data_IF_428780426793
#
_entry.id   IF_428780426793
#
_cell.length_a   1.000
_cell.length_b   1.000
_cell.length_c   1.000
_cell.angle_alpha   90.00
_cell.angle_beta   90.00
_cell.angle_gamma   90.00
#
_symmetry.space_group_name_H-M   'P 1'
#
loop_
_entity.id
_entity.type
_entity.pdbx_description
1 polymer ?
#
# COMPACT_ATOMS: atom_id res chain seq x y z
N UNK A 1 62.85 -15.92 -1.47
CA UNK A 1 64.36 -15.85 -1.09
C UNK A 1 65.24 -14.76 -2.54
N UNK A 2 65.74 -14.16 -2.33
CA UNK A 2 66.66 -13.32 -2.85
C UNK A 2 66.00 -13.04 -4.26
N UNK A 3 66.22 -11.65 -5.18
CA UNK A 3 67.22 -10.31 -4.61
C UNK A 3 66.09 -9.33 -4.95
N UNK A 4 65.92 -8.26 -5.32
CA UNK A 4 66.84 -7.01 -4.68
C UNK A 4 67.83 -6.21 -6.17
N UNK A 5 67.35 -5.04 -6.40
CA UNK A 5 67.85 -4.00 -7.07
C UNK A 5 67.28 -3.19 -7.78
N UNK A 6 66.81 -1.77 -7.47
CA UNK A 6 67.38 -0.89 -6.99
C UNK A 6 67.26 0.54 -8.19
N UNK A 7 67.13 1.60 -8.16
CA UNK A 7 66.61 2.51 -9.36
C UNK A 7 68.04 2.90 -9.68
N UNK A 8 68.03 3.74 -10.88
CA UNK A 8 68.77 5.25 -11.24
C UNK A 8 68.08 6.30 -11.40
N UNK A 9 68.47 7.54 -10.56
CA UNK A 9 68.52 9.14 -11.28
C UNK A 9 69.19 9.32 -12.38
N UNK A 10 68.51 10.38 -12.78
CA UNK A 10 68.83 11.37 -13.36
C UNK A 10 68.11 13.13 -13.48
N UNK A 11 68.76 13.61 -12.55
CA UNK A 11 68.28 14.95 -12.78
C UNK A 11 69.19 16.14 -13.70
N UNK A 12 68.83 17.30 -13.92
CA UNK A 12 69.37 18.76 -14.55
C UNK A 12 68.48 19.14 -15.56
N UNK A 13 67.68 20.33 -15.15
CA UNK A 13 67.91 21.33 -15.32
C UNK A 13 67.99 22.42 -16.30
N UNK A 14 67.48 23.59 -16.87
CA UNK A 14 67.87 25.02 -16.78
C UNK A 14 66.69 25.77 -17.99
N UNK A 15 65.84 26.05 -16.71
CA UNK A 15 65.78 27.91 -17.44
C UNK A 15 64.83 28.11 -18.47
N UNK A 16 63.94 28.78 -18.77
CA UNK A 16 64.34 30.38 -18.31
C UNK A 16 62.85 31.28 -18.74
N UNK A 17 62.70 32.42 -17.96
CA UNK A 17 62.02 33.40 -18.02
C UNK A 17 61.47 33.94 -19.02
N UNK A 18 60.09 34.22 -18.79
CA UNK A 18 59.63 35.44 -19.03
C UNK A 18 57.98 35.86 -18.67
N UNK A 19 58.23 36.88 -17.68
CA UNK A 19 57.43 37.98 -17.74
C UNK A 19 57.25 38.73 -18.78
N UNK A 20 55.93 39.05 -19.16
CA UNK A 20 54.94 40.32 -18.78
C UNK A 20 53.70 40.52 -19.38
N UNK A 21 53.57 41.02 -18.27
CA UNK A 21 52.10 41.90 -18.76
C UNK A 21 49.93 41.66 -18.37
N UNK A 22 50.15 41.55 -17.47
CA UNK A 22 48.79 42.34 -16.88
C UNK A 22 47.70 42.17 -18.19
N UNK A 23 46.76 42.18 -18.12
CA UNK A 23 45.29 42.60 -18.06
C UNK A 23 44.33 41.93 -17.14
N UNK A 24 43.74 42.67 -16.07
CA UNK A 24 42.32 42.97 -14.96
C UNK A 24 41.30 42.68 -16.31
N UNK A 25 40.42 42.06 -16.05
CA UNK A 25 38.99 42.21 -16.72
C UNK A 25 38.40 41.30 -15.21
N UNK A 26 38.09 41.67 -14.11
CA UNK A 26 36.88 41.37 -13.23
C UNK A 26 35.85 41.03 -14.12
N UNK A 27 34.93 39.99 -14.39
CA UNK A 27 33.29 39.75 -14.86
C UNK A 27 33.34 38.16 -13.39
N UNK A 28 32.17 37.61 -13.22
CA UNK A 28 31.85 36.93 -12.20
C UNK A 28 30.51 36.57 -13.29
N UNK A 29 30.73 35.35 -13.56
CA UNK A 29 28.52 34.26 -13.37
C UNK A 29 29.70 33.05 -13.26
N UNK A 30 29.14 31.88 -12.38
CA UNK A 30 29.34 30.88 -12.51
C UNK A 30 28.48 30.58 -13.65
N UNK A 31 28.76 29.47 -14.20
CA UNK A 31 27.30 28.76 -15.57
C UNK A 31 27.49 27.75 -15.11
N UNK A 32 26.97 27.06 -14.18
CA UNK A 32 26.73 25.86 -13.91
C UNK A 32 25.79 25.12 -15.27
N UNK A 33 25.68 24.21 -15.65
CA UNK A 33 24.85 23.94 -16.75
C UNK A 33 23.42 23.33 -15.96
N UNK A 34 22.96 24.08 -15.88
CA UNK A 34 21.23 24.21 -15.64
C UNK A 34 20.89 22.40 -16.22
N UNK A 35 20.48 21.77 -15.49
CA UNK A 35 19.42 20.88 -16.07
C UNK A 35 18.55 21.18 -17.31
N UNK A 36 18.48 20.83 -18.48
CA UNK A 36 17.19 20.90 -19.29
C UNK A 36 16.35 20.30 -18.62
N UNK A 37 15.35 21.47 -18.38
CA UNK A 37 13.72 21.11 -18.31
C UNK A 37 13.03 20.20 -19.31
N UNK A 38 13.18 19.09 -19.55
CA UNK A 38 12.17 18.31 -20.30
C UNK A 38 10.62 18.91 -20.06
N UNK A 39 10.10 19.88 -20.71
CA UNK A 39 9.19 20.17 -21.07
C UNK A 39 7.92 19.27 -21.32
N UNK A 40 7.77 18.17 -20.59
CA UNK A 40 6.59 17.41 -21.24
C UNK A 40 5.09 18.08 -21.21
N UNK A 41 5.22 17.91 -23.13
CA UNK A 41 3.71 18.48 -23.58
C UNK A 41 2.68 17.98 -22.64
N UNK A 42 1.59 18.89 -22.30
CA UNK A 42 0.97 18.38 -21.49
C UNK A 42 0.04 17.50 -21.96
N UNK A 43 0.26 16.15 -22.31
CA UNK A 43 -0.73 15.36 -22.47
C UNK A 43 -1.29 14.54 -20.88
N UNK A 44 -3.07 15.24 -20.95
CA UNK A 44 -3.62 15.21 -19.51
C UNK A 44 -3.14 13.51 -19.36
N UNK A 45 -2.72 12.59 -18.44
CA UNK A 45 -2.51 11.45 -17.96
C UNK A 45 -4.20 11.05 -17.95
N UNK A 46 -4.49 9.54 -18.62
CA UNK A 46 -5.52 9.41 -18.41
C UNK A 46 -6.30 8.82 -16.92
N UNK A 47 -7.49 9.03 -16.67
CA UNK A 47 -7.92 9.09 -14.60
C UNK A 47 -8.48 7.99 -15.36
N UNK A 48 -8.34 6.96 -13.69
CA UNK A 48 -9.31 5.90 -13.60
C UNK A 48 -9.74 6.25 -12.40
N UNK A 49 -10.98 5.25 -12.41
CA UNK A 49 -11.51 5.52 -11.03
C UNK A 49 -11.55 4.11 -10.22
N UNK A 50 -10.40 3.57 -9.30
CA UNK A 50 -10.57 2.32 -8.55
C UNK A 50 -11.80 2.43 -7.86
N UNK A 51 -12.72 1.81 -8.14
CA UNK A 51 -13.82 1.52 -7.75
C UNK A 51 -13.80 0.23 -6.71
N UNK A 52 -13.30 -0.91 -7.30
CA UNK A 52 -13.25 -2.38 -6.89
C UNK A 52 -11.71 -2.73 -6.86
N UNK A 53 -11.68 -4.23 -6.33
CA UNK A 53 -10.12 -4.79 -6.61
C UNK A 53 -10.85 -5.43 -6.68
N UNK A 54 -11.43 -6.54 -8.05
CA UNK A 54 -12.14 -7.57 -8.57
C UNK A 54 -11.62 -9.12 -7.66
N UNK A 55 -10.19 -9.47 -7.93
CA UNK A 55 -9.57 -10.65 -7.22
C UNK A 55 -10.09 -10.69 -5.49
N UNK A 56 -10.43 -9.28 -4.91
CA UNK A 56 -11.35 -9.61 -3.17
C UNK A 56 -12.06 -9.82 -3.50
N UNK A 57 -13.09 -10.12 -4.33
CA UNK A 57 -15.03 -10.75 -4.15
C UNK A 57 -15.10 -11.64 -5.10
N UNK A 58 -14.02 -12.72 -4.13
CA UNK A 58 -13.58 -14.10 -4.14
C UNK A 58 -14.90 -14.83 -3.36
N UNK A 59 -15.63 -16.27 -3.86
CA UNK A 59 -16.00 -16.91 -2.72
C UNK A 59 -15.05 -17.76 -1.69
N UNK A 60 -16.16 -18.02 -1.00
CA UNK A 60 -15.40 -18.72 0.45
C UNK A 60 -15.12 -19.98 -0.85
N UNK A 61 -15.20 -20.69 -1.65
CA UNK A 61 -14.68 -22.23 -1.60
C UNK A 61 -13.56 -21.81 -2.68
N UNK A 62 -13.48 -20.85 -3.22
CA UNK A 62 -12.06 -20.15 -3.86
C UNK A 62 -11.06 -19.76 -2.85
N UNK A 63 -11.69 -18.85 -1.50
CA UNK A 63 -10.95 -18.55 -0.54
C UNK A 63 -9.92 -19.88 0.01
N UNK A 64 -11.11 -21.17 -0.01
CA UNK A 64 -10.60 -21.96 0.53
C UNK A 64 -9.67 -22.95 -0.16
N UNK A 65 -9.36 -22.59 -1.48
CA UNK A 65 -8.63 -23.58 -2.83
C UNK A 65 -7.36 -22.51 -2.80
N UNK A 66 -7.53 -21.45 -2.37
CA UNK A 66 -6.32 -20.81 -2.54
C UNK A 66 -5.37 -20.65 -1.34
N UNK A 67 -6.19 -21.02 0.11
CA UNK A 67 -5.55 -21.88 1.46
C UNK A 67 -4.59 -23.34 0.94
N UNK A 68 -5.12 -23.89 0.61
CA UNK A 68 -4.52 -25.26 0.17
C UNK A 68 -3.90 -25.55 -1.19
N UNK A 69 -3.43 -23.64 -1.48
CA UNK A 69 -2.46 -24.11 -3.12
C UNK A 69 -0.94 -24.05 -2.87
N UNK A 70 -0.90 -23.41 -1.83
CA UNK A 70 0.93 -23.83 -1.38
C UNK A 70 0.73 -23.39 0.13
N UNK A 71 2.20 -23.78 0.57
CA UNK A 71 2.16 -23.78 2.19
C UNK A 71 2.28 -22.04 2.57
N UNK A 72 2.93 -21.49 1.58
CA UNK A 72 2.86 -19.88 2.16
C UNK A 72 1.90 -19.22 2.24
N UNK A 73 0.63 -19.85 1.53
CA UNK A 73 -0.28 -19.42 1.49
C UNK A 73 -1.38 -19.88 2.88
N UNK A 74 -1.18 -20.67 3.34
CA UNK A 74 -1.43 -21.40 4.31
C UNK A 74 -0.75 -20.52 5.58
N UNK A 75 0.06 -20.06 5.62
CA UNK A 75 1.01 -19.51 6.84
C UNK A 75 0.74 -18.74 6.80
N UNK A 76 0.56 -17.49 5.73
CA UNK A 76 -0.17 -16.03 5.58
C UNK A 76 -1.59 -15.99 6.09
N UNK A 77 -2.26 -16.96 5.99
CA UNK A 77 -3.73 -17.13 6.48
C UNK A 77 -3.65 -17.75 7.73
N UNK A 78 -2.86 -18.30 8.74
CA UNK A 78 -2.62 -18.88 10.13
C UNK A 78 -1.82 -17.14 10.56
N UNK A 79 -1.16 -16.45 9.96
CA UNK A 79 -0.54 -14.87 10.53
C UNK A 79 -2.25 -14.20 11.15
N UNK A 80 -3.05 -13.93 10.93
CA UNK A 80 -4.19 -13.46 10.81
C UNK A 80 -4.59 -13.61 12.10
N UNK A 81 -4.20 -13.29 13.29
CA UNK A 81 -4.21 -13.25 14.64
C UNK A 81 -5.82 -12.75 14.95
N UNK A 82 -6.44 -12.79 15.97
CA UNK A 82 -7.69 -12.34 16.60
C UNK A 82 -7.68 -10.84 16.65
N UNK A 83 -5.88 -10.32 17.26
CA UNK A 83 -5.94 -9.42 17.23
C UNK A 83 -6.43 -8.31 16.14
N UNK A 84 -5.68 -9.04 14.96
CA UNK A 84 -6.00 -8.41 13.41
C UNK A 84 -7.20 -8.20 12.86
N UNK A 85 -8.34 -8.53 13.56
CA UNK A 85 -10.07 -8.02 13.62
C UNK A 85 -10.47 -7.51 14.12
N UNK A 86 -9.60 -7.09 14.88
CA UNK A 86 -10.63 -5.85 16.38
C UNK A 86 -10.19 -4.35 15.47
N UNK A 87 -11.55 -4.53 15.54
CA UNK A 87 -12.10 -2.89 14.26
C UNK A 87 -12.25 -3.08 13.19
N UNK A 88 -11.44 -4.32 12.56
CA UNK A 88 -11.30 -3.93 11.16
C UNK A 88 -12.82 -3.56 10.75
N UNK A 89 -14.27 -4.02 10.93
CA UNK A 89 -15.41 -3.16 10.49
C UNK A 89 -15.80 -1.82 10.64
N UNK A 90 -14.72 -1.34 11.94
CA UNK A 90 -14.92 0.38 12.36
C UNK A 90 -14.03 0.91 11.21
N UNK A 91 -15.05 1.91 10.65
CA UNK A 91 -14.47 2.39 9.72
C UNK A 91 -13.39 3.60 9.63
N UNK A 92 -13.35 3.81 11.37
CA UNK A 92 -12.35 4.97 11.84
C UNK A 92 -11.10 4.37 11.86
N UNK A 93 -10.61 3.27 12.27
CA UNK A 93 -9.33 2.34 12.50
C UNK A 93 -8.67 1.96 11.31
N UNK A 94 -7.59 2.20 11.34
CA UNK A 94 -6.69 1.49 10.20
C UNK A 94 -6.50 0.01 10.14
N UNK A 95 -6.25 -0.19 8.97
CA UNK A 95 -5.98 -1.60 8.45
C UNK A 95 -4.65 -2.18 9.19
N UNK A 96 -4.40 -3.28 9.54
CA UNK A 96 -3.10 -3.88 10.41
C UNK A 96 -2.25 -4.16 9.46
N UNK A 97 -0.86 -4.69 9.47
CA UNK A 97 0.31 -4.89 9.06
C UNK A 97 -0.54 -6.21 8.33
N UNK A 98 -1.26 -7.12 8.95
CA UNK A 98 -1.27 -8.59 9.20
C UNK A 98 -2.41 -8.08 7.67
N UNK A 99 -3.41 -7.43 7.89
CA UNK A 99 -4.64 -7.69 7.13
C UNK A 99 -4.76 -6.75 5.79
N UNK A 100 -3.54 -5.94 5.22
CA UNK A 100 -2.77 -5.97 4.16
C UNK A 100 -1.89 -6.31 3.16
N UNK A 101 -1.14 -7.18 4.16
CA UNK A 101 -0.24 -8.24 3.78
C UNK A 101 -1.36 -9.05 2.73
N UNK A 102 -1.84 -9.55 3.65
CA UNK A 102 -2.94 -11.09 3.51
C UNK A 102 -3.79 -10.27 1.66
N UNK A 103 -3.63 -9.15 1.73
CA UNK A 103 -4.99 -7.94 0.81
C UNK A 103 -3.81 -7.95 -0.73
N UNK A 104 -2.80 -7.27 -0.06
CA UNK A 104 -2.14 -7.23 -1.19
C UNK A 104 -0.97 -8.85 -2.04
N UNK A 105 -0.94 -9.93 -1.48
CA UNK A 105 -0.33 -11.29 -1.44
C UNK A 105 -1.82 -11.37 -2.61
N UNK A 106 -2.82 -11.48 -2.13
CA UNK A 106 -3.71 -12.15 -3.57
C UNK A 106 -4.02 -11.10 -4.36
N UNK A 107 -4.10 -9.78 -4.50
CA UNK A 107 -3.48 -8.84 -5.38
C UNK A 107 -2.83 -9.49 -6.15
N UNK A 108 -1.61 -9.71 -6.11
CA UNK A 108 -0.60 -10.41 -6.78
C UNK A 108 -0.36 -11.15 -7.19
N UNK A 109 -0.66 -12.22 -6.51
CA UNK A 109 -1.29 -13.88 -6.82
C UNK A 109 -1.59 -13.41 -8.23
N UNK A 110 -3.42 -13.07 -7.91
CA UNK A 110 -3.86 -12.59 -8.75
C UNK A 110 -3.53 -12.79 -10.05
N UNK A 111 -2.83 -11.68 -10.00
CA UNK A 111 -2.10 -10.42 -11.51
C UNK A 111 -1.04 -11.98 -12.27
N UNK A 112 -0.15 -12.61 -11.20
CA UNK A 112 0.55 -13.47 -12.16
C UNK A 112 0.01 -14.93 -12.50
N UNK A 113 -1.32 -15.27 -11.97
CA UNK A 113 -1.90 -16.19 -12.63
C UNK A 113 -2.50 -15.63 -14.04
N UNK A 114 -3.31 -14.39 -13.83
CA UNK A 114 -3.20 -14.15 -15.00
C UNK A 114 -2.29 -13.53 -16.08
N UNK A 115 -0.72 -13.28 -15.70
CA UNK A 115 -0.10 -12.69 -16.51
C UNK A 115 1.60 -14.22 -16.55
N UNK A 116 1.29 -14.85 -16.25
CA UNK A 116 1.80 -15.85 -16.52
C UNK A 116 3.80 -15.80 -16.62
N UNK A 117 3.66 -14.84 -17.86
CA UNK A 117 4.63 -14.07 -18.85
C UNK A 117 5.45 -12.97 -18.13
N UNK A 118 4.81 -12.28 -17.14
CA UNK A 118 5.26 -11.24 -16.61
C UNK A 118 5.35 -11.11 -15.18
N UNK A 119 5.73 -12.27 -14.28
CA UNK A 119 5.52 -12.36 -13.09
C UNK A 119 5.66 -10.78 -12.18
N UNK A 120 4.93 -10.99 -11.15
CA UNK A 120 5.75 -9.86 -9.96
C UNK A 120 6.21 -10.27 -9.12
N UNK A 121 6.82 -9.76 -8.20
CA UNK A 121 7.28 -10.44 -6.83
C UNK A 121 6.81 -9.08 -5.96
N UNK A 122 6.73 -9.93 -4.41
CA UNK A 122 5.80 -8.57 -3.40
C UNK A 122 6.94 -8.94 -2.30
N UNK A 123 7.40 -7.55 -1.89
CA UNK A 123 7.78 -8.01 -0.59
C UNK A 123 7.05 -8.19 1.15
N UNK A 124 7.39 -8.57 1.82
CA UNK A 124 6.59 -7.93 3.35
C UNK A 124 7.34 -6.79 3.25
N UNK A 125 6.65 -6.68 4.18
CA UNK A 125 6.54 -5.08 5.12
C UNK A 125 8.09 -4.54 5.53
N UNK A 126 8.85 -5.47 6.71
CA UNK A 126 9.99 -5.40 7.05
C UNK A 126 11.04 -4.99 6.19
N UNK A 127 10.98 -5.58 4.95
CA UNK A 127 12.00 -5.62 3.84
C UNK A 127 12.27 -4.32 3.64
N UNK A 128 11.21 -2.92 3.88
CA UNK A 128 11.67 -1.37 3.80
C UNK A 128 12.22 -1.47 4.83
N UNK A 129 12.39 -1.78 6.17
CA UNK A 129 13.07 -1.12 7.33
C UNK A 129 13.90 -2.03 7.71
N UNK A 130 14.17 -2.68 7.09
CA UNK A 130 15.54 -4.26 7.19
C UNK A 130 17.08 -3.00 6.95
N UNK A 131 18.16 -3.51 8.12
CA UNK A 131 19.25 -2.83 7.62
C UNK A 131 19.75 -4.27 7.04
N UNK A 132 20.03 -5.35 6.49
CA UNK A 132 20.24 -6.26 5.80
C UNK A 132 19.74 -6.18 4.71
N UNK A 133 20.36 -6.48 3.37
CA UNK A 133 19.86 -6.02 2.04
C UNK A 133 19.66 -7.93 1.57
N UNK A 134 19.49 -8.07 2.48
CA UNK A 134 19.46 -9.74 2.06
C UNK A 134 17.73 -10.28 2.06
N UNK A 135 17.41 -10.41 0.68
CA UNK A 135 16.65 -10.66 -0.12
C UNK A 135 15.40 -12.17 0.33
N UNK A 136 16.03 -12.74 0.52
CA UNK A 136 16.17 -14.28 0.69
C UNK A 136 15.26 -14.51 2.27
N UNK A 137 13.90 -15.36 1.56
CA UNK A 137 12.77 -15.51 2.33
C UNK A 137 12.17 -14.11 2.55
N UNK A 138 12.18 -12.60 2.36
CA UNK A 138 11.26 -11.25 2.10
C UNK A 138 10.67 -11.06 1.28
N UNK A 139 10.72 -12.33 0.13
CA UNK A 139 10.24 -11.65 -1.25
C UNK A 139 8.68 -13.03 -1.41
N UNK A 140 7.56 -12.88 -1.74
CA UNK A 140 6.96 -13.64 -2.66
C UNK A 140 7.01 -13.64 -3.92
N UNK A 141 6.72 -14.83 -4.63
CA UNK A 141 6.35 -15.00 -6.07
C UNK A 141 7.55 -14.55 -6.95
N UNK A 142 8.89 -14.88 -5.63
CA UNK A 142 9.96 -14.87 -7.13
C UNK A 142 11.21 -15.92 -7.11
N UNK A 143 10.95 -17.08 -6.67
CA UNK A 143 10.65 -18.60 -6.60
C UNK A 143 12.54 -18.60 -7.34
N UNK A 144 12.39 -18.58 -8.49
CA UNK A 144 12.76 -18.70 -9.80
C UNK A 144 13.86 -17.29 -10.17
N UNK A 145 13.81 -16.16 -9.69
CA UNK A 145 14.77 -15.12 -9.57
C UNK A 145 14.13 -14.56 -10.91
N UNK A 146 13.19 -14.63 -11.92
CA UNK A 146 12.96 -14.15 -13.09
C UNK A 146 12.20 -12.86 -13.12
N UNK A 147 11.35 -12.68 -11.97
CA UNK A 147 10.94 -11.37 -11.70
C UNK A 147 11.15 -9.88 -12.29
N UNK A 148 10.66 -9.52 -13.47
CA UNK A 148 11.19 -8.41 -13.86
C UNK A 148 10.02 -6.57 -12.83
N UNK A 149 9.27 -7.42 -12.29
CA UNK A 149 8.31 -6.18 -11.17
C UNK A 149 7.98 -6.50 -9.79
N UNK A 150 8.33 -5.41 -9.03
CA UNK A 150 8.15 -5.37 -7.78
C UNK A 150 7.31 -4.65 -6.96
N UNK A 151 7.36 -5.17 -5.88
CA UNK A 151 6.07 -3.87 -4.88
C UNK A 151 6.74 -4.40 -3.96
N UNK A 152 6.99 -3.47 -2.87
CA UNK A 152 7.41 -2.93 -1.68
C UNK A 152 6.61 -2.59 -1.06
N UNK A 153 5.84 -2.78 -0.10
CA UNK A 153 4.90 -1.82 0.85
C UNK A 153 5.90 -1.38 1.71
N UNK A 154 5.57 -0.14 2.29
CA UNK A 154 6.01 0.51 3.32
C UNK A 154 5.55 0.45 4.85
N UNK A 155 5.52 0.42 5.89
CA UNK A 155 4.87 0.52 7.35
C UNK A 155 6.03 1.83 7.41
N UNK A 156 5.71 2.43 8.24
CA UNK A 156 5.95 3.67 8.88
C UNK A 156 5.29 4.45 10.28
N UNK A 157 5.93 4.38 11.34
CA UNK A 157 5.33 5.18 12.30
C UNK A 157 5.61 6.70 12.71
N UNK A 158 4.43 7.25 12.65
CA UNK A 158 4.73 9.33 12.96
C UNK A 158 4.23 9.58 14.59
N UNK A 159 5.52 9.87 15.50
CA UNK A 159 5.44 10.41 16.40
C UNK A 159 4.59 11.75 16.26
N UNK A 160 3.52 11.81 16.74
CA UNK A 160 3.27 13.63 17.45
C UNK A 160 3.84 14.38 17.50
N UNK A 161 4.19 15.56 17.86
CA UNK A 161 4.70 16.41 18.12
C UNK A 161 4.34 16.58 19.99
N UNK A 162 3.46 15.87 20.26
CA UNK A 162 2.64 15.86 21.79
C UNK A 162 3.54 14.99 22.54
N UNK A 163 4.19 13.97 21.65
CA UNK A 163 4.51 12.33 22.11
C UNK A 163 4.21 11.32 22.55
N UNK A 164 2.76 11.61 22.26
CA UNK A 164 1.91 10.73 22.90
C UNK A 164 1.24 9.37 21.83
N UNK A 165 1.49 9.17 20.13
CA UNK A 165 0.99 8.81 19.59
C UNK A 165 2.23 8.49 18.57
N UNK A 166 2.31 7.44 17.67
CA UNK A 166 2.70 6.75 16.81
C UNK A 166 1.80 6.10 15.77
N UNK A 167 1.10 7.25 14.96
CA UNK A 167 0.46 7.27 14.08
C UNK A 167 0.94 6.18 12.79
N UNK A 168 0.63 4.77 12.74
CA UNK A 168 0.69 3.99 11.28
C UNK A 168 0.36 5.16 10.36
N UNK A 169 1.37 4.67 9.83
CA UNK A 169 1.11 5.33 7.92
C UNK A 169 1.72 3.59 7.16
N UNK A 170 0.85 3.65 5.88
CA UNK A 170 1.23 2.82 4.67
C UNK A 170 1.19 3.87 3.41
N UNK A 171 2.41 3.25 2.81
CA UNK A 171 3.06 3.52 1.63
C UNK A 171 3.33 2.47 0.34
N UNK A 172 3.26 2.79 -0.60
CA UNK A 172 3.77 1.82 -1.55
C UNK A 172 5.30 2.48 -2.84
N UNK A 173 5.33 1.63 -2.62
CA UNK A 173 6.57 1.39 -3.75
C UNK A 173 6.85 0.42 -5.17
N UNK A 174 6.56 1.09 -6.26
CA UNK A 174 6.69 -0.28 -7.28
C UNK A 174 8.06 -0.42 -7.99
N UNK A 175 8.49 -1.11 -8.34
CA UNK A 175 9.56 -0.92 -9.63
C UNK A 175 9.61 -2.29 -10.51
N UNK A 176 10.69 -1.26 -11.63
CA UNK A 176 10.73 -2.38 -12.93
C UNK A 176 11.86 -2.05 -13.72
N UNK A 177 12.72 -3.37 -13.66
CA UNK A 177 13.83 -3.68 -14.27
C UNK A 177 13.81 -3.20 -15.77
N UNK A 178 12.70 -2.62 -16.26
CA UNK A 178 12.74 -2.55 -17.59
C UNK A 178 13.65 -0.53 -17.78
N UNK A 179 14.50 -0.45 -18.93
CA UNK A 179 15.40 0.80 -19.16
C UNK A 179 15.98 1.21 -18.39
N UNK A 180 16.52 0.44 -17.61
CA UNK A 180 17.85 0.48 -16.50
C UNK A 180 17.35 0.59 -14.85
N UNK A 181 15.67 0.67 -15.20
CA UNK A 181 15.24 0.35 -13.86
C UNK A 181 14.70 1.96 -13.45
N UNK A 182 13.06 1.66 -13.26
CA UNK A 182 12.11 3.08 -13.05
C UNK A 182 11.38 2.46 -11.31
N UNK A 183 11.23 3.23 -10.68
CA UNK A 183 11.10 3.44 -9.34
C UNK A 183 10.47 4.14 -8.84
N UNK A 184 8.91 3.77 -8.41
CA UNK A 184 8.01 4.85 -8.55
C UNK A 184 7.02 4.73 -7.01
N UNK A 185 7.93 5.57 -6.15
CA UNK A 185 6.98 5.40 -4.76
C UNK A 185 5.05 6.66 -4.53
N UNK A 186 4.55 5.92 -4.32
CA UNK A 186 3.39 6.22 -3.98
C UNK A 186 2.66 6.14 -2.68
N UNK A 187 2.77 7.43 -2.44
CA UNK A 187 2.39 8.09 -0.82
C UNK A 187 0.63 8.87 -0.74
N UNK A 188 -0.53 7.80 0.04
CA UNK A 188 -1.47 8.87 -0.41
C UNK A 188 -1.42 10.03 1.04
N UNK A 189 -0.48 10.30 1.30
CA UNK A 189 -0.42 11.52 2.53
C UNK A 189 0.98 11.99 2.29
N UNK A 190 1.53 11.76 0.87
CA UNK A 190 2.67 12.78 1.05
C UNK A 190 3.93 12.79 1.79
N UNK A 191 4.34 11.65 2.60
CA UNK A 191 5.05 11.52 3.75
C UNK A 191 6.31 11.05 2.98
N UNK A 192 6.17 10.44 2.54
CA UNK A 192 7.73 9.67 1.71
C UNK A 192 9.22 9.44 2.40
N UNK A 193 8.93 8.78 3.73
CA UNK A 193 9.30 8.33 4.87
C UNK A 193 10.66 7.98 4.74
N UNK A 194 10.45 6.12 3.64
CA UNK A 194 11.29 6.08 3.63
C UNK A 194 12.26 6.70 2.70
N UNK A 195 13.51 6.65 3.03
CA UNK A 195 14.89 7.22 1.99
C UNK A 195 15.10 6.91 0.74
N UNK A 196 15.52 7.31 -0.56
CA UNK A 196 15.62 7.21 -1.67
C UNK A 196 16.74 6.51 -1.58
N UNK A 197 17.89 6.85 -1.02
CA UNK A 197 19.39 5.59 -0.80
C UNK A 197 19.01 4.28 -0.31
N UNK A 198 18.05 4.69 0.67
CA UNK A 198 17.46 2.98 0.85
C UNK A 198 16.94 2.40 -0.23
N UNK A 199 15.73 2.87 -0.72
CA UNK A 199 14.99 2.56 -1.74
C UNK A 199 15.98 2.25 -3.37
N UNK A 200 16.77 2.69 -3.31
CA UNK A 200 17.69 2.91 -4.55
C UNK A 200 18.73 1.54 -4.13
N UNK A 201 19.31 0.88 -2.69
CA UNK A 201 20.07 0.13 -2.25
C UNK A 201 19.47 -1.15 -2.47
N UNK A 202 17.92 -1.25 -1.99
CA UNK A 202 17.12 -2.65 -2.72
C UNK A 202 16.82 -3.02 -4.32
N UNK A 203 16.90 -1.83 -5.28
CA UNK A 203 16.58 -1.51 -6.37
C UNK A 203 17.91 -2.06 -7.13
N UNK A 204 19.20 -1.58 -6.68
CA UNK A 204 20.77 -2.29 -6.63
C UNK A 204 20.74 -3.82 -6.80
N UNK A 205 20.43 -4.53 -5.66
CA UNK A 205 20.31 -5.38 -5.20
C UNK A 205 19.55 -6.56 -6.15
N UNK A 206 18.53 -5.80 -6.48
CA UNK A 206 17.48 -6.65 -7.40
C UNK A 206 18.26 -6.65 -9.06
N UNK A 207 19.19 -5.52 -9.58
CA UNK A 207 20.09 -5.67 -10.74
C UNK A 207 19.66 -4.38 -11.15
N UNK A 208 19.19 -3.29 -10.53
CA UNK A 208 18.46 -1.96 -11.38
C UNK A 208 19.55 -0.98 -10.68
N UNK A 209 21.23 -0.83 -10.70
CA UNK A 209 22.21 -0.04 -10.13
C UNK A 209 22.27 1.37 -10.26
N UNK A 210 21.20 1.86 -11.90
CA UNK A 210 21.15 3.25 -11.86
C UNK A 210 19.32 3.76 -11.63
N UNK A 211 18.90 2.88 -10.96
CA UNK A 211 17.30 3.47 -10.58
C UNK A 211 17.08 4.83 -10.18
N UNK A 212 16.03 5.49 -11.15
CA UNK A 212 15.84 6.86 -10.27
C UNK A 212 14.20 6.53 -9.33
N UNK A 213 14.19 7.19 -9.00
CA UNK A 213 13.06 6.90 -7.70
C UNK A 213 12.16 7.96 -8.05
N UNK A 214 10.97 8.10 -8.51
CA UNK A 214 10.35 9.23 -8.71
C UNK A 214 8.78 9.29 -7.45
N UNK A 215 9.27 10.28 -7.22
CA UNK A 215 7.57 10.20 -5.71
C UNK A 215 7.00 10.42 -6.22
N UNK A 216 5.80 9.69 -6.41
CA UNK A 216 4.17 10.44 -7.14
C UNK A 216 3.60 11.80 -6.81
N UNK A 217 3.17 12.66 -7.64
CA UNK A 217 2.77 13.91 -7.57
C UNK A 217 1.36 13.89 -7.28
N UNK A 218 0.68 14.69 -6.80
CA UNK A 218 -1.02 15.11 -6.49
C UNK A 218 -2.51 14.32 -7.26
N UNK A 219 -1.56 15.03 -8.87
CA UNK A 219 -2.03 14.79 -9.82
C UNK A 219 -2.18 13.15 -10.34
N UNK A 220 -1.15 12.06 -9.68
CA UNK A 220 -1.39 10.64 -10.05
C UNK A 220 -1.63 10.05 -9.25
N UNK A 221 -1.58 10.13 -7.86
CA UNK A 221 -1.84 9.31 -6.57
C UNK A 221 -2.95 10.34 -5.90
N UNK A 222 -4.07 9.96 -5.61
CA UNK A 222 -5.18 10.34 -4.82
C UNK A 222 -4.68 11.26 -3.48
N UNK A 223 -4.55 12.17 -3.00
CA UNK A 223 -4.26 12.43 -1.53
C UNK A 223 -5.75 12.02 -0.48
N UNK A 224 -4.82 10.97 0.57
CA UNK A 224 -6.50 10.44 1.17
C UNK A 224 -6.97 11.75 1.87
N UNK A 225 -8.34 11.97 2.06
CA UNK A 225 -9.30 12.36 2.98
C UNK A 225 -9.32 11.75 4.59
N UNK A 226 -9.11 10.49 4.67
CA UNK A 226 -9.52 9.86 5.76
C UNK A 226 -7.92 9.88 6.53
N UNK A 227 -7.50 10.21 7.42
CA UNK A 227 -6.08 9.69 8.45
C UNK A 227 -6.08 8.27 8.28
N UNK A 228 -7.09 7.43 8.21
CA UNK A 228 -7.15 5.87 8.56
C UNK A 228 -7.00 4.82 7.47
N UNK A 229 -7.17 5.88 5.86
CA UNK A 229 -7.48 5.34 4.72
C UNK A 229 -5.98 5.08 4.01
N UNK A 230 -4.95 5.52 4.66
CA UNK A 230 -3.51 5.00 3.47
C UNK A 230 -3.80 3.20 3.18
N UNK A 231 -3.80 2.37 3.93
CA UNK A 231 -3.53 0.96 3.88
C UNK A 231 -4.54 0.77 2.32
N UNK A 232 -5.96 1.39 2.45
CA UNK A 232 -6.76 1.20 1.14
C UNK A 232 -6.44 1.86 0.07
N UNK A 233 -5.88 2.83 0.11
CA UNK A 233 -4.91 3.60 -0.90
C UNK A 233 -3.82 2.79 -1.21
N UNK A 234 -3.30 1.55 -0.25
CA UNK A 234 -2.28 1.08 -0.81
C UNK A 234 -2.57 -0.18 -1.62
N UNK A 235 -4.02 -0.69 -1.32
CA UNK A 235 -4.61 -1.72 -1.64
C UNK A 235 -4.77 -1.06 -3.15
N UNK A 236 -5.21 -0.23 -3.35
CA UNK A 236 -5.77 0.35 -4.73
C UNK A 236 -4.81 1.01 -5.58
N UNK A 237 -3.04 1.60 -5.57
CA UNK A 237 -2.47 1.33 -5.58
C UNK A 237 -1.49 0.39 -6.12
N UNK A 238 -1.53 -0.49 -6.02
CA UNK A 238 -1.06 -1.79 -6.06
C UNK A 238 -1.38 -2.79 -7.11
N UNK A 239 -2.89 -2.39 -7.26
CA UNK A 239 -3.57 -2.88 -8.00
C UNK A 239 -3.80 -2.14 -9.20
N UNK A 240 -3.42 -0.67 -9.19
CA UNK A 240 -3.42 0.21 -10.44
C UNK A 240 -2.06 0.41 -10.91
N UNK A 241 -0.89 -0.37 -10.15
CA UNK A 241 0.72 -0.64 -10.80
C UNK A 241 0.67 -2.28 -11.32
N UNK A 242 -0.42 -2.74 -11.12
CA UNK A 242 -0.13 -3.99 -11.71
C UNK A 242 -0.54 -3.73 -13.22
N UNK A 243 -1.78 -3.23 -13.25
CA UNK A 243 -2.43 -3.12 -14.48
C UNK A 243 -1.45 -1.98 -15.74
N UNK A 244 -0.87 -1.27 -15.11
CA UNK A 244 -0.79 0.06 -15.47
C UNK A 244 0.94 0.24 -16.10
N UNK A 245 1.70 -0.38 -14.90
CA UNK A 245 2.86 0.04 -14.71
C UNK A 245 3.53 0.99 -14.85
N UNK A 246 4.67 1.58 -15.53
CA UNK A 246 5.48 2.81 -15.65
C UNK A 246 4.41 3.80 -16.23
N UNK A 247 3.49 3.39 -16.76
CA UNK A 247 2.42 4.51 -17.33
C UNK A 247 1.39 4.84 -16.73
N UNK A 248 1.74 4.66 -15.15
CA UNK A 248 0.87 4.63 -13.99
C UNK A 248 -0.46 5.87 -14.15
N UNK A 249 -1.66 5.93 -14.51
CA UNK A 249 -2.81 6.79 -14.66
C UNK A 249 -2.64 7.72 -13.10
N UNK A 250 -3.62 9.02 -13.56
CA UNK A 250 -4.40 9.23 -12.39
C UNK A 250 -5.02 8.24 -11.83
N UNK A 251 -5.29 8.34 -10.64
CA UNK A 251 -6.26 7.77 -9.94
C UNK A 251 -7.29 8.54 -8.87
N UNK A 252 -8.13 7.94 -9.01
CA UNK A 252 -9.38 7.81 -8.33
C UNK A 252 -9.80 7.10 -7.40
N UNK A 253 -10.24 6.77 -6.07
CA UNK A 253 -10.39 5.98 -5.11
C UNK A 253 -11.07 5.71 -4.67
N UNK A 254 -12.41 5.01 -4.35
CA UNK A 254 -13.45 4.99 -3.86
C UNK A 254 -13.13 3.93 -2.60
N UNK A 255 -12.58 5.05 -1.45
CA UNK A 255 -12.02 3.98 -0.61
C UNK A 255 -13.19 3.50 0.33
N UNK A 256 -14.41 3.70 0.17
CA UNK A 256 -15.15 3.25 1.16
C UNK A 256 -15.50 1.80 0.58
N UNK A 257 -15.89 1.73 -0.81
CA UNK A 257 -15.98 0.52 -1.53
C UNK A 257 -14.94 -0.42 -1.35
N UNK A 258 -13.66 -0.02 -1.16
CA UNK A 258 -12.41 -1.07 -1.48
C UNK A 258 -12.10 -1.54 0.15
N UNK A 259 -12.58 -1.00 1.24
CA UNK A 259 -12.48 -1.10 2.42
C UNK A 259 -13.18 -2.33 2.59
N UNK A 260 -14.38 -2.01 2.45
CA UNK A 260 -15.25 -3.13 2.62
C UNK A 260 -15.50 -4.45 1.77
N UNK A 261 -14.62 -4.05 0.56
CA UNK A 261 -14.19 -5.32 -0.12
C UNK A 261 -13.34 -6.19 0.60
N UNK A 262 -11.83 -5.10 1.04
CA UNK A 262 -10.93 -5.57 1.70
C UNK A 262 -11.59 -6.77 3.11
N UNK A 263 -12.77 -5.94 3.89
CA UNK A 263 -13.34 -6.59 4.77
C UNK A 263 -13.90 -7.88 5.01
N UNK A 264 -14.61 -7.82 3.82
CA UNK A 264 -15.33 -8.88 3.40
C UNK A 264 -14.44 -10.59 2.83
N UNK A 265 -13.37 -9.83 2.24
CA UNK A 265 -12.39 -11.09 2.22
C UNK A 265 -11.61 -11.69 3.06
N UNK A 266 -11.67 -10.54 4.45
CA UNK A 266 -10.42 -11.26 5.19
C UNK A 266 -11.52 -11.78 6.63
N UNK A 267 -12.30 -11.45 6.34
CA UNK A 267 -13.35 -12.51 6.91
C UNK A 267 -13.90 -13.89 6.49
N UNK A 268 -13.99 -13.75 5.06
CA UNK A 268 -13.82 -14.83 4.55
C UNK A 268 -12.84 -15.81 4.81
N UNK A 269 -11.41 -14.95 4.84
CA UNK A 269 -9.97 -15.69 5.11
C UNK A 269 -10.46 -16.38 6.80
N UNK A 270 -10.77 -15.57 7.44
CA UNK A 270 -10.48 -15.77 8.97
C UNK A 270 -11.51 -17.34 8.87
N UNK A 271 -12.91 -16.95 8.44
CA UNK A 271 -13.43 -18.09 8.53
C UNK A 271 -12.80 -19.88 7.87
N UNK A 272 -12.47 -19.40 6.88
CA UNK A 272 -11.79 -20.83 6.50
C UNK A 272 -10.59 -21.45 7.21
N UNK A 273 -9.90 -20.17 7.82
CA UNK A 273 -8.63 -20.57 8.69
C UNK A 273 -9.38 -21.36 9.64
N UNK A 274 -10.24 -20.60 10.43
CA UNK A 274 -10.79 -21.58 11.55
C UNK A 274 -11.67 -22.85 11.25
N UNK A 275 -12.31 -23.33 10.13
CA UNK A 275 -12.54 -24.03 9.48
C UNK A 275 -11.65 -25.43 9.39
N UNK A 276 -10.50 -25.29 8.80
CA UNK A 276 -9.23 -25.75 8.53
C UNK A 276 -8.78 -25.82 10.07
N UNK A 277 -8.58 -24.96 10.76
CA UNK A 277 -7.94 -25.14 12.12
C UNK A 277 -8.66 -26.35 13.02
N UNK A 278 -10.15 -26.31 13.07
CA UNK A 278 -11.26 -27.49 13.16
C UNK A 278 -11.17 -28.99 12.57
N UNK A 279 -10.92 -29.07 11.13
CA UNK A 279 -10.92 -30.05 10.25
C UNK A 279 -9.72 -31.28 11.07
N UNK A 280 -8.40 -30.55 11.08
CA UNK A 280 -7.04 -31.03 10.71
C UNK A 280 -7.11 -31.30 12.71
N UNK A 281 -7.66 -31.04 13.54
CA UNK A 281 -7.07 -31.65 14.82
C UNK A 281 -6.10 -31.02 15.14
N UNK A 282 -5.22 -30.01 14.89
CA UNK A 282 -4.36 -29.35 15.18
C UNK A 282 -4.76 -28.47 16.03
N UNK A 283 -3.97 -28.89 17.64
CA UNK A 283 -3.53 -28.26 18.33
C UNK A 283 -2.66 -27.51 18.47
N UNK A 284 -2.87 -26.48 17.43
CA UNK A 284 -2.39 -25.12 17.83
C UNK A 284 -3.00 -24.98 19.35
N UNK A 285 -2.39 -24.56 20.39
CA UNK A 285 -2.62 -24.52 21.54
C UNK A 285 -3.74 -23.30 21.64
N UNK A 286 -5.04 -23.42 21.28
CA UNK A 286 -6.46 -22.65 21.34
C UNK A 286 -7.24 -22.76 21.87
N UNK A 287 -7.95 -22.49 23.14
CA UNK A 287 -8.82 -22.86 24.11
C UNK A 287 -10.11 -23.16 23.54
N UNK A 288 -10.46 -23.99 23.93
CA UNK A 288 -12.06 -24.70 23.86
C UNK A 288 -12.86 -24.15 22.62
N UNK A 289 -13.55 -25.15 21.42
CA UNK A 289 -14.38 -25.06 20.34
C UNK A 289 -15.41 -23.88 20.92
N UNK A 290 -15.54 -23.50 20.27
CA UNK A 290 -17.08 -22.41 20.64
C UNK A 290 -18.03 -22.83 18.69
N UNK A 291 -19.02 -23.06 18.88
CA UNK A 291 -19.80 -23.05 17.47
C UNK A 291 -19.47 -21.80 16.76
N UNK A 292 -18.63 -21.86 15.64
CA UNK A 292 -18.91 -21.01 14.64
C UNK A 292 -20.21 -20.72 13.93
N UNK A 293 -20.81 -19.80 14.07
CA UNK A 293 -21.66 -19.38 13.15
C UNK A 293 -20.82 -18.42 11.96
N UNK A 294 -21.76 -19.06 10.47
CA UNK A 294 -21.24 -18.38 9.66
C UNK A 294 -21.87 -16.76 9.57
N UNK A 295 -20.99 -15.72 9.35
CA UNK A 295 -21.34 -14.64 9.20
C UNK A 295 -22.86 -14.22 8.13
N UNK A 296 -23.09 -14.04 9.15
CA UNK A 296 -25.13 -13.17 7.74
C UNK A 296 -24.15 -12.55 6.49
N UNK A 297 -23.40 -12.02 6.51
CA UNK A 297 -22.73 -11.16 4.71
C UNK A 297 -21.92 -12.47 3.92
N UNK A 298 -22.29 -13.22 4.61
CA UNK A 298 -21.46 -15.15 3.74
C UNK A 298 -22.83 -16.01 4.00
N UNK A 299 -24.04 -15.82 4.47
CA UNK A 299 -25.26 -16.77 4.14
C UNK A 299 -25.67 -16.31 2.87
N UNK A 300 -25.48 -18.04 2.15
CA UNK A 300 -26.62 -17.86 0.72
C UNK A 300 -27.50 -18.06 1.27
N UNK A 301 -28.51 -16.77 0.90
CA UNK A 301 -29.80 -16.85 1.00
C UNK A 301 -30.01 -18.23 -0.27
N UNK A 302 -30.45 -19.52 0.00
CA UNK A 302 -31.22 -20.26 -0.49
C UNK A 302 -32.56 -19.62 -1.11
N UNK A 303 -32.49 -19.54 -2.60
CA UNK A 303 -33.69 -19.35 -3.42
C UNK A 303 -34.80 -20.95 -3.34
N UNK A 304 -35.62 -20.21 -2.12
CA UNK A 304 -36.85 -21.69 -2.20
C UNK A 304 -37.45 -20.83 -3.36
N UNK A 305 -37.28 -21.52 -4.76
CA UNK A 305 -38.24 -21.75 -5.25
C UNK A 305 -39.61 -22.95 -5.39
N UNK A 306 -40.65 -22.37 -5.34
CA UNK A 306 -41.77 -23.33 -5.37
C UNK A 306 -42.72 -22.92 -3.86
N UNK A 307 -43.74 -22.90 -3.78
CA UNK A 307 -44.83 -22.36 -4.77
C UNK A 307 -46.59 -22.13 -4.32
N UNK A 308 -47.43 -21.48 -4.82
CA UNK A 308 -48.62 -20.70 -5.09
C UNK A 308 -49.60 -20.59 -3.78
N UNK A 309 -50.14 -20.26 -3.64
CA UNK A 309 -51.13 -19.56 -2.70
C UNK A 309 -51.70 -18.39 -2.27
N UNK A 310 -52.40 -18.24 -3.17
CA UNK A 310 -53.46 -16.77 -2.97
C UNK A 310 -54.94 -16.98 -1.85
N UNK A 311 -55.54 -16.22 -1.99
CA UNK A 311 -55.34 -14.69 -0.87
C UNK A 311 -56.20 -14.36 0.13
N UNK A 312 -55.45 -13.61 1.37
CA UNK A 312 -56.88 -13.27 2.26
C UNK A 312 -56.98 -12.11 2.08
N UNK A 313 -58.03 -11.27 2.11
CA UNK A 313 -58.60 -9.57 2.07
C UNK A 313 -58.21 -8.83 2.90
N UNK A 314 -57.88 -7.37 3.13
CA UNK A 314 -57.82 -6.35 3.80
C UNK A 314 -58.91 -6.16 5.24
N UNK A 315 -57.86 -5.21 5.93
CA UNK A 315 -58.70 -4.45 6.74
C UNK A 315 -57.57 -2.82 6.57
N UNK A 316 -58.39 -1.87 6.34
CA UNK A 316 -58.46 -0.37 6.30
C UNK A 316 -57.95 0.06 7.74
N UNK A 317 -57.99 1.15 8.02
CA UNK A 317 -57.69 1.93 9.06
C UNK A 317 -56.12 2.13 9.19
N UNK A 318 -56.01 3.58 9.16
CA UNK A 318 -56.15 4.71 8.89
C UNK A 318 -55.43 5.82 8.97
N UNK A 319 -55.30 6.81 8.83
CA UNK A 319 -55.03 8.29 8.79
C UNK A 319 -55.01 8.88 9.77
N UNK A 320 -54.50 9.68 10.31
CA UNK A 320 -54.14 10.95 11.76
C UNK A 320 -52.91 11.30 11.99
N UNK A 321 -52.82 12.33 10.76
CA UNK A 321 -52.28 13.92 10.76
C UNK A 321 -52.66 14.58 12.56
N UNK A 322 -51.69 14.76 12.71
CA UNK A 322 -51.82 15.55 14.37
C UNK A 322 -50.86 16.40 14.17
N UNK A 323 -50.34 17.76 13.36
CA UNK A 323 -49.90 18.69 13.90
C UNK A 323 -50.04 20.13 14.14
N UNK A 324 -50.32 20.08 15.50
CA UNK A 324 -50.51 21.44 15.88
C UNK A 324 -49.76 21.76 16.97
N UNK A 325 -48.29 23.19 17.58
CA UNK A 325 -49.14 24.09 17.09
C UNK A 325 -48.38 25.46 18.45
N UNK A 326 -47.93 25.91 18.43
CA UNK A 326 -47.63 27.06 18.58
C UNK A 326 -46.99 26.64 20.66
N UNK A 327 -46.44 27.49 21.01
CA UNK A 327 -45.29 29.06 21.18
C UNK A 327 -45.51 29.83 22.72
N UNK A 328 -44.45 30.96 22.46
CA UNK A 328 -44.55 31.79 23.90
C UNK A 328 -44.13 31.15 25.38
N UNK A 329 -43.36 31.80 25.81
CA UNK A 329 -42.36 33.27 25.73
C UNK A 329 -41.07 32.57 27.21
N UNK A 330 -39.97 33.45 26.51
CA UNK A 330 -39.32 35.04 27.55
C UNK A 330 -38.87 34.68 28.53
N UNK A 331 -37.93 35.06 29.25
CA UNK A 331 -37.51 35.78 30.21
C UNK A 331 -36.15 35.12 30.93
N UNK A 332 -35.30 35.58 30.64
CA UNK A 332 -34.74 37.07 30.96
C UNK A 332 -33.45 37.33 32.42
N UNK A 333 -32.29 37.19 32.82
CA UNK A 333 -32.18 38.18 33.03
C UNK A 333 -30.27 37.97 33.52
N UNK A 334 -29.12 38.38 33.09
CA UNK A 334 -28.91 39.91 33.40
C UNK A 334 -27.80 39.64 34.63
N UNK A 335 -26.34 39.74 34.98
CA UNK A 335 -25.33 40.26 34.13
C UNK A 335 -24.07 40.50 35.52
N UNK A 336 -23.27 40.88 35.36
CA UNK A 336 -22.26 41.78 36.03
C UNK A 336 -20.85 41.10 35.87
N UNK A 337 -19.86 41.66 34.57
CA UNK A 337 -19.03 42.40 35.33
C UNK A 337 -17.74 42.21 36.27
N UNK A 338 -16.50 42.29 36.04
CA UNK A 338 -15.02 42.83 35.20
C UNK A 338 -14.22 42.58 35.58
N UNK A 339 -13.16 43.06 34.70
CA UNK A 339 -11.25 43.01 35.30
C UNK A 339 -11.06 42.93 36.48
N UNK A 340 -10.06 42.40 36.26
CA UNK A 340 -8.13 43.19 36.48
C UNK A 340 -7.14 42.03 35.66
#
# INVERSE_FOLDING_TARGET
MKLRGQPSDREEEVGKDNKEKEKKDEESSDDEPKPKKVCVNGQELPEINVNEIACLNISLEEIENFAKSSETAATLFASLMDGSMTGLSNKTKMLSNAVLTITLFQIVRNYNILHPDCPVALFDFDMAMSEKEDLEGRMYFNEEGNCRRFILPVHTERREEDGATDQEHYALIYMDKADDGHVMYADSFRLFKLPDERIKNIAKVLGMPNAAVERMVRERVQHQTLKNSCGVHVAANCFAFLEHGIQFPRIRVNATNIRQQIVKFIRGVKYVKQKYSIKFGVQINWNKQKPIKVPKEFEVEELIEGNEGEPVECEDTGDMNKTDGSKVTDGNSEQSTSNS
#
